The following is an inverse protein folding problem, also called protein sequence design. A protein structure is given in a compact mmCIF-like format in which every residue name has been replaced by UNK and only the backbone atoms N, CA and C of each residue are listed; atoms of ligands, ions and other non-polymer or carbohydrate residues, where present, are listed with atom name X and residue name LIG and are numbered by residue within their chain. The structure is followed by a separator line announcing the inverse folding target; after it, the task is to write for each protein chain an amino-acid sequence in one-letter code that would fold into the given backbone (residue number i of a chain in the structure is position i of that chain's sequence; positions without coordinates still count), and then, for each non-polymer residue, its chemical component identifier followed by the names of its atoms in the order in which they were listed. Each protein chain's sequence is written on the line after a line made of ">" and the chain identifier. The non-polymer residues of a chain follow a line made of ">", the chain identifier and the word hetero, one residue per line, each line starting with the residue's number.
data_IF_681581003488
#
_entry.id   IF_681581003488
#
_cell.length_a   1.000
_cell.length_b   1.000
_cell.length_c   1.000
_cell.angle_alpha   90.00
_cell.angle_beta   90.00
_cell.angle_gamma   90.00
#
_symmetry.space_group_name_H-M   'P 1'
#
loop_
_entity.id
_entity.type
_entity.pdbx_description
1 polymer ?
#
# COMPACT_ATOMS: atom_id res chain seq x y z
N UNK A 1 22.83 4.87 38.24
CA UNK A 1 21.52 3.64 37.85
C UNK A 1 20.49 3.73 38.94
N UNK A 2 19.55 4.65 38.13
CA UNK A 2 18.29 4.51 38.55
C UNK A 2 17.32 3.18 37.87
N UNK A 3 16.81 2.41 39.04
CA UNK A 3 16.21 1.36 38.67
C UNK A 3 15.14 1.80 38.26
N UNK A 4 14.89 1.51 36.17
CA UNK A 4 13.26 1.17 36.03
C UNK A 4 12.66 0.44 37.36
N UNK A 5 10.76 0.31 37.32
CA UNK A 5 10.41 -0.35 37.77
C UNK A 5 9.93 -0.86 37.15
N UNK A 6 10.01 -2.08 37.39
CA UNK A 6 9.42 -3.36 36.44
C UNK A 6 7.94 -3.43 36.83
N UNK A 7 7.42 -2.99 35.91
CA UNK A 7 5.75 -3.45 36.02
C UNK A 7 5.29 -4.65 35.85
N UNK A 8 4.21 -4.63 37.32
CA UNK A 8 3.52 -5.91 37.25
C UNK A 8 2.94 -6.29 35.57
N UNK A 9 3.05 -7.02 35.58
CA UNK A 9 2.09 -7.57 34.38
C UNK A 9 1.02 -7.80 35.28
N UNK A 10 0.01 -6.88 35.10
CA UNK A 10 -1.17 -7.04 35.57
C UNK A 10 -2.31 -8.17 34.53
N UNK A 11 -2.40 -9.23 34.87
CA UNK A 11 -3.82 -9.86 34.37
C UNK A 11 -4.77 -9.58 34.11
N UNK A 12 -5.20 -8.41 33.89
CA UNK A 12 -6.25 -7.45 33.27
C UNK A 12 -7.33 -8.75 31.82
N UNK A 13 -7.99 -9.76 32.58
CA UNK A 13 -9.03 -10.41 31.41
C UNK A 13 -8.93 -9.08 30.06
N UNK A 14 -8.64 -9.43 28.93
CA UNK A 14 -8.53 -9.14 27.37
C UNK A 14 -9.75 -8.92 27.27
N UNK A 15 -10.55 -7.57 27.11
CA UNK A 15 -11.95 -7.89 26.97
C UNK A 15 -12.80 -8.26 25.59
N UNK A 16 -11.40 -8.63 24.96
CA UNK A 16 -12.21 -9.62 23.48
C UNK A 16 -12.06 -11.10 23.80
N UNK A 17 -11.79 -11.23 25.14
CA UNK A 17 -11.56 -13.00 25.19
C UNK A 17 -12.97 -13.82 25.18
N UNK A 18 -14.14 -13.22 25.37
CA UNK A 18 -15.36 -13.90 25.14
C UNK A 18 -15.92 -13.80 23.47
N UNK A 19 -15.01 -13.77 22.53
CA UNK A 19 -15.57 -13.14 20.81
C UNK A 19 -14.40 -13.91 20.44
N UNK A 20 -12.93 -13.98 20.55
CA UNK A 20 -12.21 -14.50 20.14
C UNK A 20 -11.93 -15.86 20.16
N UNK A 21 -12.23 -16.99 19.09
CA UNK A 21 -12.09 -18.97 19.11
C UNK A 21 -10.44 -18.78 19.88
N UNK A 22 -10.88 -19.39 21.17
CA UNK A 22 -9.52 -20.00 21.21
C UNK A 22 -8.60 -20.86 20.55
N UNK A 23 -8.78 -21.32 19.49
CA UNK A 23 -7.90 -22.24 18.68
C UNK A 23 -7.19 -20.66 17.82
N UNK A 24 -7.16 -19.71 17.83
CA UNK A 24 -6.71 -18.26 17.18
C UNK A 24 -5.74 -17.49 18.66
N UNK A 25 -5.45 -18.26 19.56
CA UNK A 25 -4.81 -17.46 20.55
C UNK A 25 -3.54 -17.82 20.31
N UNK A 26 -2.61 -17.25 20.43
CA UNK A 26 -1.32 -17.47 20.17
C UNK A 26 -0.60 -17.94 21.21
N UNK A 27 0.27 -19.06 21.43
CA UNK A 27 1.24 -20.03 21.92
C UNK A 27 2.11 -18.96 22.75
N UNK A 28 2.90 -19.77 23.50
CA UNK A 28 3.91 -19.39 24.89
C UNK A 28 4.98 -18.29 23.95
N UNK A 29 5.15 -19.44 22.66
CA UNK A 29 6.44 -19.20 21.74
C UNK A 29 6.35 -17.72 21.02
N UNK A 30 5.23 -17.80 20.82
CA UNK A 30 4.74 -16.49 19.77
C UNK A 30 4.57 -15.60 20.24
N UNK A 31 3.85 -15.46 21.91
CA UNK A 31 3.64 -14.31 23.16
C UNK A 31 5.26 -13.92 23.06
N UNK A 32 6.32 -15.04 23.49
CA UNK A 32 7.65 -14.64 23.83
C UNK A 32 8.26 -14.28 22.78
N UNK A 33 8.15 -14.41 21.63
CA UNK A 33 8.86 -13.97 20.24
C UNK A 33 8.53 -12.26 20.26
N UNK A 34 7.19 -11.93 20.19
CA UNK A 34 6.60 -10.44 20.33
C UNK A 34 7.26 -10.07 21.98
N UNK A 35 7.17 -10.59 22.86
CA UNK A 35 7.59 -9.97 24.33
C UNK A 35 8.81 -9.74 24.09
N UNK A 36 9.83 -9.77 23.03
CA UNK A 36 11.21 -10.22 22.82
C UNK A 36 11.68 -9.10 22.05
N UNK A 37 11.22 -8.92 20.96
CA UNK A 37 11.01 -7.91 19.74
C UNK A 37 10.74 -6.38 20.23
N UNK A 38 9.43 -6.68 21.22
CA UNK A 38 9.36 -5.32 21.56
C UNK A 38 10.51 -4.79 22.86
N UNK A 39 10.81 -5.84 23.55
CA UNK A 39 12.23 -5.27 24.32
C UNK A 39 13.51 -5.09 23.63
N UNK A 40 14.06 -5.71 22.02
CA UNK A 40 14.99 -4.88 22.02
C UNK A 40 14.87 -3.81 21.03
N UNK A 41 13.93 -3.60 20.65
CA UNK A 41 13.66 -2.01 20.30
C UNK A 41 13.75 -1.08 20.97
N UNK A 42 13.03 -1.12 22.41
CA UNK A 42 13.27 -0.25 23.60
C UNK A 42 14.47 -0.45 23.67
N UNK A 43 15.56 -1.44 24.05
CA UNK A 43 16.65 -1.61 24.28
C UNK A 43 17.89 -0.50 22.79
N UNK A 44 17.06 -0.67 21.69
CA UNK A 44 18.12 0.20 20.73
C UNK A 44 17.59 1.41 21.30
N UNK A 45 16.29 2.19 21.15
CA UNK A 45 16.07 3.26 21.36
C UNK A 45 17.59 4.05 22.60
N UNK A 46 17.72 3.13 23.87
CA UNK A 46 18.08 3.45 24.60
C UNK A 46 19.54 3.47 24.73
N UNK A 47 20.14 2.13 23.87
CA UNK A 47 21.62 1.96 23.94
C UNK A 47 22.13 2.76 22.89
N UNK A 48 21.85 2.48 21.53
CA UNK A 48 22.01 3.07 20.36
C UNK A 48 22.38 4.67 20.22
N UNK A 49 23.33 5.00 19.41
CA UNK A 49 22.72 6.52 19.23
C UNK A 49 22.18 6.93 18.19
N UNK A 50 22.50 6.04 17.00
CA UNK A 50 21.49 6.55 16.17
C UNK A 50 19.91 6.38 16.46
N UNK A 51 19.82 5.20 17.16
CA UNK A 51 18.06 4.98 17.14
C UNK A 51 17.34 5.91 18.14
N UNK A 52 18.53 6.47 19.38
CA UNK A 52 18.26 7.46 20.07
C UNK A 52 17.75 8.59 19.45
N UNK A 53 18.16 9.40 18.61
CA UNK A 53 18.47 10.51 17.91
C UNK A 53 16.96 10.55 16.95
N UNK A 54 16.68 9.63 16.73
CA UNK A 54 15.63 9.46 15.34
C UNK A 54 14.40 10.26 15.87
N UNK A 55 13.29 10.64 15.07
CA UNK A 55 12.25 11.13 15.51
C UNK A 55 11.12 10.92 14.55
N UNK A 56 10.12 10.95 14.45
CA UNK A 56 8.66 10.34 14.08
C UNK A 56 9.31 10.84 12.31
N UNK A 57 9.37 12.23 12.12
CA UNK A 57 9.81 12.71 10.82
C UNK A 57 11.10 11.75 10.03
N UNK A 58 12.00 11.99 11.00
CA UNK A 58 13.62 11.59 10.25
C UNK A 58 13.08 10.03 9.45
N UNK A 59 12.84 9.18 10.25
CA UNK A 59 12.07 7.80 9.40
C UNK A 59 10.81 7.27 9.10
N UNK A 60 10.43 8.58 8.42
CA UNK A 60 9.05 7.98 7.56
C UNK A 60 9.53 7.64 6.58
N UNK A 61 10.47 7.97 5.72
CA UNK A 61 10.76 7.48 4.40
C UNK A 61 10.96 6.39 4.56
N UNK A 62 11.93 5.73 5.70
CA UNK A 62 12.49 4.37 5.89
C UNK A 62 11.22 3.69 5.72
N UNK A 63 9.85 4.01 6.63
CA UNK A 63 8.87 3.47 6.70
C UNK A 63 8.06 3.39 5.32
N UNK A 64 8.34 4.29 4.43
CA UNK A 64 7.70 4.41 2.99
C UNK A 64 8.83 3.12 2.47
N UNK A 65 9.89 3.01 2.49
CA UNK A 65 11.41 2.01 1.65
C UNK A 65 10.54 0.34 1.63
N UNK A 66 10.60 0.21 3.10
CA UNK A 66 10.37 -1.17 3.79
C UNK A 66 8.91 -1.67 2.78
N UNK A 67 7.75 -0.46 2.83
CA UNK A 67 6.45 -1.01 2.25
C UNK A 67 6.88 -1.62 0.73
N UNK A 68 7.77 -0.30 -0.18
CA UNK A 68 7.93 -0.72 -1.20
C UNK A 68 8.79 -2.23 -1.59
N UNK A 69 9.86 -2.38 -0.85
CA UNK A 69 10.30 -3.24 -0.84
C UNK A 69 9.73 -5.02 -0.54
N UNK A 70 8.99 -4.57 0.76
CA UNK A 70 6.90 -6.07 0.49
C UNK A 70 6.63 -6.09 -0.21
N UNK A 71 6.63 -4.86 -1.41
CA UNK A 71 5.78 -5.15 -2.45
C UNK A 71 6.65 -5.74 -3.05
N UNK A 72 7.85 -5.34 -3.77
CA UNK A 72 8.78 -5.96 -4.44
C UNK A 72 8.58 -7.47 -4.05
N UNK A 73 9.09 -8.05 -3.06
CA UNK A 73 8.89 -9.68 -2.04
C UNK A 73 8.08 -10.21 -3.03
N UNK A 74 6.54 -9.34 -2.73
CA UNK A 74 5.24 -10.09 -3.09
C UNK A 74 5.65 -10.36 -4.65
N UNK A 75 5.93 -9.34 -5.37
CA UNK A 75 5.46 -9.60 -7.14
C UNK A 75 6.82 -10.04 -7.45
N UNK A 76 7.89 -10.44 -6.80
CA UNK A 76 8.84 -11.52 -7.12
C UNK A 76 8.56 -12.81 -6.60
N UNK A 77 7.76 -13.19 -5.63
CA UNK A 77 7.74 -14.75 -5.33
C UNK A 77 8.57 -14.91 -4.56
N UNK A 78 9.07 -13.87 -4.03
CA UNK A 78 10.33 -13.87 -2.74
C UNK A 78 9.50 -14.39 -1.23
N UNK A 79 9.34 -15.49 -1.03
CA UNK A 79 8.94 -15.30 0.42
C UNK A 79 9.94 -15.57 1.36
N UNK A 80 11.34 -15.61 1.19
CA UNK A 80 12.01 -15.07 2.29
C UNK A 80 12.33 -13.54 2.26
N UNK A 81 12.20 -13.06 2.02
CA UNK A 81 12.21 -11.71 1.31
C UNK A 81 11.04 -11.11 1.81
N UNK A 82 10.24 -11.40 1.78
CA UNK A 82 8.56 -11.29 2.10
C UNK A 82 8.65 -11.54 3.63
N UNK A 83 9.37 -12.61 3.89
CA UNK A 83 9.36 -12.15 5.44
C UNK A 83 10.26 -11.12 6.81
N UNK A 84 11.51 -10.99 5.58
CA UNK A 84 12.52 -9.56 6.15
C UNK A 84 11.04 -8.63 6.55
N UNK A 85 10.77 -8.29 5.14
CA UNK A 85 10.64 -6.89 4.85
C UNK A 85 9.09 -6.42 5.56
N UNK A 86 8.36 -7.70 5.87
CA UNK A 86 7.22 -8.07 6.31
C UNK A 86 7.72 -7.21 8.52
N UNK A 87 9.26 -8.06 8.56
CA UNK A 87 10.13 -7.82 9.87
C UNK A 87 10.30 -6.45 10.50
N UNK A 88 10.72 -5.75 9.21
CA UNK A 88 11.18 -4.25 8.71
C UNK A 88 9.94 -3.14 8.87
N UNK A 89 8.68 -3.51 8.37
CA UNK A 89 7.71 -3.00 8.39
C UNK A 89 7.24 -2.97 10.08
N UNK A 90 6.91 -3.99 10.71
CA UNK A 90 6.76 -4.61 12.13
C UNK A 90 7.91 -3.82 13.08
N UNK A 91 8.65 -3.57 13.00
CA UNK A 91 10.20 -2.69 13.67
C UNK A 91 9.46 -1.21 13.28
N UNK A 92 9.42 -1.23 12.19
CA UNK A 92 9.03 0.62 12.28
C UNK A 92 7.52 0.97 13.02
N UNK A 93 6.92 -0.07 13.04
CA UNK A 93 5.29 0.24 13.83
C UNK A 93 5.88 0.16 15.18
N UNK A 94 6.74 -0.59 15.85
CA UNK A 94 7.31 -0.43 17.27
C UNK A 94 7.80 0.81 17.54
N UNK A 95 8.92 1.15 16.53
CA UNK A 95 9.86 2.26 16.98
C UNK A 95 9.01 3.41 16.93
N UNK A 96 7.77 3.65 15.58
CA UNK A 96 6.69 4.66 16.18
C UNK A 96 6.59 5.04 17.86
N UNK A 97 5.88 3.39 17.92
CA UNK A 97 5.36 3.45 19.56
C UNK A 97 6.12 4.02 20.58
N UNK A 98 7.57 3.78 20.73
CA UNK A 98 8.72 3.43 21.26
C UNK A 98 9.38 5.23 21.09
N UNK A 99 8.87 5.86 20.43
CA UNK A 99 9.41 7.53 20.03
C UNK A 99 7.95 8.03 20.46
N UNK A 100 7.24 7.55 20.85
CA UNK A 100 5.90 8.55 21.21
C UNK A 100 5.65 7.55 22.42
N UNK A 101 6.35 6.47 23.46
CA UNK A 101 6.22 6.76 24.72
C UNK A 101 7.23 7.36 25.08
N UNK A 102 8.28 7.78 24.74
CA UNK A 102 9.38 8.88 25.45
C UNK A 102 8.69 9.88 25.48
N UNK A 103 7.33 10.62 24.45
CA UNK A 103 6.97 11.78 25.21
C UNK A 103 5.45 11.57 25.52
N UNK A 104 5.46 10.66 26.44
CA UNK A 104 4.49 10.16 27.64
C UNK A 104 2.68 10.49 26.42
N UNK A 105 2.74 10.06 25.24
CA UNK A 105 1.81 10.18 24.17
C UNK A 105 1.08 8.79 24.25
N UNK A 106 1.59 7.57 23.12
CA UNK A 106 0.81 6.35 23.09
C UNK A 106 2.05 5.16 23.10
N UNK A 107 2.05 4.14 23.34
CA UNK A 107 2.84 2.90 23.35
C UNK A 107 2.52 2.12 22.03
N UNK A 108 3.22 0.93 21.67
CA UNK A 108 2.75 -0.47 20.83
C UNK A 108 1.52 -1.07 20.80
N UNK A 109 1.44 -1.11 22.51
CA UNK A 109 0.09 -2.10 22.85
C UNK A 109 -1.15 -0.95 22.82
N UNK A 110 -0.96 0.31 23.04
CA UNK A 110 -2.13 1.61 22.72
C UNK A 110 -2.35 1.38 21.02
N UNK A 111 -1.42 1.00 20.16
CA UNK A 111 -1.74 1.00 18.81
C UNK A 111 -2.43 -1.02 18.25
N UNK A 112 -1.98 -1.56 19.19
CA UNK A 112 -3.10 -2.88 18.88
C UNK A 112 -4.07 -2.28 19.54
N UNK A 113 -4.38 -1.95 20.60
CA UNK A 113 -5.69 -2.02 21.10
C UNK A 113 -6.68 -1.11 20.38
N UNK A 114 -6.21 0.24 19.89
CA UNK A 114 -6.60 1.25 18.67
C UNK A 114 -7.14 -0.03 17.51
N UNK A 115 -6.05 -0.24 16.93
CA UNK A 115 -6.68 -1.28 15.75
C UNK A 115 -7.56 -2.59 15.87
N UNK A 116 -7.19 -3.48 16.94
CA UNK A 116 -8.35 -4.18 17.50
C UNK A 116 -9.65 -3.72 17.95
N UNK A 117 -9.85 -2.73 18.35
CA UNK A 117 -11.12 -2.15 18.81
C UNK A 117 -11.79 -1.62 17.35
N UNK A 118 -10.98 -1.39 16.57
CA UNK A 118 -11.48 -0.56 15.52
C UNK A 118 -11.76 -2.26 14.20
N UNK A 119 -11.19 -2.98 14.29
CA UNK A 119 -11.65 -4.53 14.18
C UNK A 119 -12.72 -4.94 14.06
N UNK A 120 -12.69 -4.80 15.56
CA UNK A 120 -14.29 -6.21 15.95
C UNK A 120 -15.45 -5.14 15.35
N UNK A 121 -15.20 -3.21 15.76
CA UNK A 121 -16.82 -2.59 15.31
C UNK A 121 -16.66 -2.94 14.19
N UNK A 122 -15.23 -3.01 13.22
CA UNK A 122 -16.45 -2.90 11.80
C UNK A 122 -16.50 -3.96 10.72
N UNK A 123 -16.32 -5.07 11.96
CA UNK A 123 -16.73 -6.75 11.75
C UNK A 123 -18.01 -7.12 12.20
N UNK A 124 -19.12 -6.69 12.71
CA UNK A 124 -20.34 -7.08 12.91
C UNK A 124 -21.04 -8.04 12.34
N UNK A 125 -20.09 -8.40 11.59
CA UNK A 125 -20.39 -9.60 10.69
C UNK A 125 -19.90 -11.06 11.20
N UNK A 126 -18.47 -10.50 12.15
CA UNK A 126 -17.47 -11.65 12.64
C UNK A 126 -18.22 -11.70 13.98
N UNK A 127 -18.28 -10.52 14.53
CA UNK A 127 -18.46 -10.71 15.84
C UNK A 127 -19.72 -10.19 16.75
N UNK A 128 -20.83 -10.19 15.66
CA UNK A 128 -21.68 -10.05 16.39
C UNK A 128 -23.06 -10.66 15.13
N UNK A 129 -24.32 -10.24 15.26
CA UNK A 129 -25.47 -10.26 14.35
C UNK A 129 -25.94 -10.58 12.92
N UNK A 130 -24.57 -8.96 12.34
CA UNK A 130 -24.88 -8.79 11.22
C UNK A 130 -24.60 -9.60 10.12
N UNK A 131 -25.73 -9.52 9.25
CA UNK A 131 -25.81 -10.73 8.37
C UNK A 131 -25.23 -10.13 6.73
N UNK A 132 -24.52 -11.01 6.12
CA UNK A 132 -23.71 -10.14 4.91
C UNK A 132 -23.76 -11.36 3.60
N UNK A 133 -24.22 -11.03 2.43
CA UNK A 133 -24.39 -12.19 1.68
C UNK A 133 -22.96 -12.78 0.88
N UNK A 134 -22.22 -11.33 0.80
CA UNK A 134 -21.00 -11.48 -0.39
C UNK A 134 -19.60 -10.75 0.43
N UNK A 135 -18.51 -10.61 -0.42
CA UNK A 135 -17.46 -9.33 -0.20
C UNK A 135 -17.52 -8.73 -0.18
N UNK A 136 -18.69 -7.82 -1.35
CA UNK A 136 -19.42 -6.76 -1.66
C UNK A 136 -20.32 -6.01 -0.30
N UNK A 137 -21.00 -6.94 0.28
CA UNK A 137 -22.28 -6.34 1.48
C UNK A 137 -21.20 -5.94 2.77
N UNK A 138 -20.15 -7.05 2.71
CA UNK A 138 -18.84 -6.73 4.22
C UNK A 138 -18.08 -5.51 3.94
N UNK A 139 -17.34 -4.54 2.47
CA UNK A 139 -17.44 -3.45 1.96
C UNK A 139 -18.64 -2.45 2.19
N UNK A 140 -19.94 -2.64 1.53
CA UNK A 140 -20.20 -1.52 2.08
C UNK A 140 -20.42 -1.40 3.69
N UNK A 141 -21.24 -2.33 4.18
CA UNK A 141 -20.89 -2.48 5.90
C UNK A 141 -19.69 -1.92 6.31
N UNK A 142 -18.62 -1.98 6.10
CA UNK A 142 -17.27 -1.49 6.72
C UNK A 142 -17.35 0.03 5.89
N UNK A 143 -17.81 0.30 4.85
CA UNK A 143 -17.77 1.75 4.84
C UNK A 143 -18.82 2.50 5.35
N UNK A 144 -20.00 1.56 5.51
CA UNK A 144 -21.08 2.73 5.91
C UNK A 144 -20.69 3.03 7.87
N UNK A 145 -20.33 1.81 8.15
CA UNK A 145 -19.57 2.66 9.85
C UNK A 145 -18.36 3.54 10.00
N UNK A 146 -17.61 3.49 9.06
CA UNK A 146 -16.78 4.37 8.55
C UNK A 146 -17.34 5.65 8.70
N UNK A 147 -18.10 6.00 7.88
CA UNK A 147 -19.10 7.16 7.97
C UNK A 147 -19.90 7.50 9.58
N UNK A 148 -20.57 6.60 9.91
CA UNK A 148 -21.37 7.06 11.19
C UNK A 148 -20.54 7.16 12.32
N UNK A 149 -19.32 6.88 12.40
CA UNK A 149 -17.80 7.00 13.28
C UNK A 149 -17.58 8.22 13.18
N UNK A 150 -18.17 9.56 12.37
CA UNK A 150 -18.21 10.58 12.51
C UNK A 150 -17.08 11.67 12.26
N UNK A 151 -15.83 10.65 11.58
CA UNK A 151 -14.29 10.95 11.40
C UNK A 151 -14.49 11.71 10.45
N UNK A 152 -15.15 11.94 9.42
CA UNK A 152 -14.57 12.99 8.31
C UNK A 152 -15.92 14.22 7.80
N UNK A 153 -15.24 15.45 7.65
CA UNK A 153 -15.84 16.51 6.85
C UNK A 153 -16.33 16.11 5.53
N UNK A 154 -15.27 15.27 4.82
CA UNK A 154 -15.69 15.09 3.81
C UNK A 154 -15.23 13.72 3.52
N UNK A 155 -16.32 13.23 2.20
CA UNK A 155 -16.18 11.62 1.62
C UNK A 155 -14.88 10.96 1.15
N UNK A 156 -14.17 12.37 1.00
CA UNK A 156 -12.59 12.06 -0.04
C UNK A 156 -11.31 11.93 1.74
N UNK A 157 -11.90 12.30 2.80
CA UNK A 157 -11.27 12.72 3.84
C UNK A 157 -9.92 11.30 4.18
N UNK A 158 -8.88 11.48 4.14
CA UNK A 158 -8.20 10.14 4.75
C UNK A 158 -7.36 9.20 3.10
N UNK A 159 -7.30 10.21 2.65
CA UNK A 159 -6.43 9.28 0.99
C UNK A 159 -5.19 10.47 0.73
N UNK A 160 -4.03 9.80 1.66
CA UNK A 160 -2.58 9.87 1.88
C UNK A 160 -2.59 11.39 0.55
N UNK A 161 -1.52 12.19 0.85
CA UNK A 161 -1.35 13.08 -0.34
C UNK A 161 -0.40 12.79 -1.25
N UNK A 162 0.82 11.29 -0.28
CA UNK A 162 2.04 10.94 -0.62
C UNK A 162 1.20 9.76 -1.15
N UNK A 163 0.53 8.90 -1.10
CA UNK A 163 0.76 7.96 -2.49
C UNK A 163 1.02 8.54 -3.55
N UNK A 164 1.60 7.24 -4.62
CA UNK A 164 1.48 7.42 -5.92
C UNK A 164 0.01 7.82 -6.79
N UNK A 165 0.05 8.83 -7.47
CA UNK A 165 -0.58 9.18 -8.44
C UNK A 165 -1.70 8.30 -8.77
N UNK A 166 -1.51 7.02 -9.27
CA UNK A 166 -2.57 6.13 -9.58
C UNK A 166 -3.42 5.03 -8.78
N UNK A 167 -2.35 4.98 -7.97
CA UNK A 167 -2.82 4.34 -6.43
C UNK A 167 -3.80 5.62 -5.78
N UNK A 168 -3.90 6.85 -6.16
CA UNK A 168 -4.00 7.57 -5.07
C UNK A 168 -5.44 8.24 -5.97
N UNK A 169 -5.22 8.01 -7.29
CA UNK A 169 -6.64 8.11 -7.87
C UNK A 169 -8.23 6.71 -7.67
N UNK A 170 -7.31 5.89 -7.53
CA UNK A 170 -7.68 4.61 -7.05
C UNK A 170 -8.79 4.95 -6.00
N UNK A 171 -7.72 5.27 -4.94
CA UNK A 171 -8.63 5.52 -3.69
C UNK A 171 -9.31 6.37 -3.88
N UNK A 172 -9.45 7.56 -4.44
CA UNK A 172 -10.44 8.61 -4.22
C UNK A 172 -11.35 8.58 -4.89
N UNK A 173 -11.39 7.29 -6.19
CA UNK A 173 -12.46 7.06 -6.82
C UNK A 173 -13.33 5.91 -5.84
N UNK A 174 -12.57 4.91 -5.22
CA UNK A 174 -13.15 3.86 -4.38
C UNK A 174 -14.17 4.58 -3.38
N UNK A 175 -13.64 5.67 -2.70
CA UNK A 175 -13.80 5.99 -1.67
C UNK A 175 -15.51 6.90 -2.69
N UNK A 176 -15.35 8.19 -3.36
CA UNK A 176 -16.59 8.24 -4.12
C UNK A 176 -17.64 7.32 -4.17
N UNK A 177 -17.16 6.07 -4.74
CA UNK A 177 -18.20 5.07 -5.02
C UNK A 177 -18.60 4.72 -4.04
N UNK A 178 -17.94 4.74 -2.78
CA UNK A 178 -18.09 4.72 -1.34
C UNK A 178 -19.89 5.13 -0.80
N UNK A 179 -19.86 6.57 -1.65
CA UNK A 179 -21.15 7.41 -1.34
C UNK A 179 -21.81 7.42 -2.49
N UNK A 180 -22.02 6.49 -3.19
CA UNK A 180 -22.77 6.20 -4.15
C UNK A 180 -22.42 6.83 -5.85
N UNK A 181 -21.21 7.95 -5.60
CA UNK A 181 -20.79 8.76 -6.86
C UNK A 181 -19.87 7.70 -7.72
N UNK A 182 -20.38 6.64 -8.68
CA UNK A 182 -19.81 6.07 -9.40
C UNK A 182 -20.76 5.41 -10.77
N UNK A 183 -19.76 5.13 -11.96
CA UNK A 183 -20.87 4.41 -12.92
C UNK A 183 -21.93 3.63 -12.65
N UNK A 184 -22.86 3.05 -13.38
CA UNK A 184 -23.68 2.12 -12.53
C UNK A 184 -23.21 1.11 -13.22
N UNK A 185 -22.45 0.78 -14.54
CA UNK A 185 -21.80 -0.27 -15.44
C UNK A 185 -20.19 -0.05 -15.76
N UNK A 186 -19.24 -1.39 -15.47
CA UNK A 186 -18.05 -0.69 -16.60
C UNK A 186 -17.96 -0.10 -17.99
N UNK A 187 -19.06 -0.90 -18.62
CA UNK A 187 -19.02 0.04 -19.47
C UNK A 187 -19.29 1.40 -20.33
N UNK A 188 -19.45 2.04 -19.00
CA UNK A 188 -20.07 3.66 -19.11
C UNK A 188 -18.66 4.05 -18.60
N UNK A 189 -17.96 3.57 -17.80
CA UNK A 189 -17.01 3.83 -17.48
C UNK A 189 -15.75 4.01 -18.66
N UNK A 190 -15.85 2.65 -19.26
CA UNK A 190 -15.19 2.96 -20.74
C UNK A 190 -15.45 3.42 -21.64
N UNK A 191 -16.74 4.30 -21.95
CA UNK A 191 -17.63 5.30 -22.91
C UNK A 191 -16.73 6.67 -22.54
N UNK A 192 -16.30 6.96 -20.75
CA UNK A 192 -15.53 7.88 -20.75
C UNK A 192 -14.09 7.63 -20.72
N UNK A 193 -13.87 6.78 -20.65
CA UNK A 193 -12.03 6.72 -21.53
C UNK A 193 -12.03 7.24 -22.72
N UNK A 194 -13.07 6.87 -23.55
CA UNK A 194 -12.74 7.04 -25.07
C UNK A 194 -13.17 8.48 -24.99
N UNK A 195 -13.97 9.18 -24.44
CA UNK A 195 -14.13 10.47 -24.37
C UNK A 195 -12.90 11.24 -23.95
N UNK A 196 -12.23 11.06 -22.93
CA UNK A 196 -11.11 11.74 -22.21
C UNK A 196 -10.20 11.73 -23.61
N UNK A 197 -9.93 10.89 -24.17
CA UNK A 197 -9.31 10.47 -25.43
C UNK A 197 -9.24 11.40 -26.60
N UNK A 198 -10.35 11.92 -26.47
CA UNK A 198 -10.72 12.43 -27.75
C UNK A 198 -10.56 14.02 -27.44
N UNK A 199 -10.88 14.42 -25.98
CA UNK A 199 -10.99 15.56 -25.36
C UNK A 199 -9.48 15.92 -25.69
N UNK A 200 -8.47 14.86 -25.00
CA UNK A 200 -7.45 15.65 -25.20
C UNK A 200 -6.65 15.39 -26.64
N UNK A 201 -7.08 15.00 -27.84
CA UNK A 201 -6.58 14.87 -28.81
C UNK A 201 -7.22 15.62 -29.92
N UNK A 202 -8.00 16.45 -29.08
CA UNK A 202 -8.60 18.18 -29.60
C UNK A 202 -7.53 19.44 -29.04
N UNK A 203 -7.06 18.61 -27.93
CA UNK A 203 -5.96 20.24 -27.18
C UNK A 203 -4.52 19.50 -27.65
N UNK A 204 -4.26 18.31 -28.32
CA UNK A 204 -2.47 18.15 -28.45
C UNK A 204 -2.52 18.71 -29.71
N UNK A 205 -2.79 19.75 -30.23
CA UNK A 205 -2.32 20.42 -31.51
C UNK A 205 -2.11 21.82 -31.47
N UNK A 206 -0.77 22.04 -32.19
CA UNK A 206 -0.36 23.37 -32.15
C UNK A 206 -0.66 24.58 -31.32
N UNK A 207 0.03 25.27 -30.59
CA UNK A 207 -0.52 26.71 -30.07
C UNK A 207 -1.54 26.60 -29.35
N UNK A 208 -2.10 25.75 -28.70
CA UNK A 208 -2.45 24.74 -27.16
C UNK A 208 -1.03 25.00 -26.12
N UNK A 209 -1.95 25.89 -24.87
CA UNK A 209 -0.75 25.76 -23.89
C UNK A 209 -0.54 24.10 -23.66
N UNK A 210 1.18 24.44 -23.13
CA UNK A 210 1.00 23.10 -21.82
C UNK A 210 0.51 22.71 -20.97
N UNK A 211 0.02 23.61 -20.33
CA UNK A 211 -0.83 23.10 -18.91
C UNK A 211 -2.34 23.25 -19.08
N UNK A 212 -2.85 22.58 -20.51
CA UNK A 212 -4.12 22.36 -20.87
C UNK A 212 -4.28 20.99 -20.79
N UNK A 213 -3.00 20.74 -22.04
CA UNK A 213 -2.37 19.53 -22.65
C UNK A 213 -2.01 18.69 -21.24
N UNK A 214 -1.24 18.78 -20.28
CA UNK A 214 -1.51 17.94 -19.08
C UNK A 214 -2.49 17.89 -18.23
N UNK A 215 -3.20 19.13 -18.42
CA UNK A 215 -4.78 18.73 -17.68
C UNK A 215 -5.62 17.70 -18.44
N UNK A 216 -5.89 17.34 -19.51
CA UNK A 216 -6.92 16.70 -20.59
C UNK A 216 -5.93 15.36 -20.11
N UNK A 217 -4.46 15.54 -20.58
CA UNK A 217 -3.58 14.17 -20.22
C UNK A 217 -4.02 13.11 -19.14
N UNK A 218 -4.22 13.95 -17.58
CA UNK A 218 -4.15 14.16 -16.44
C UNK A 218 -6.00 13.09 -16.52
N UNK A 219 -6.77 13.64 -17.18
CA UNK A 219 -8.34 13.53 -17.20
C UNK A 219 -8.22 12.00 -17.82
N UNK A 220 -7.71 11.60 -19.09
CA UNK A 220 -7.51 10.47 -19.80
C UNK A 220 -7.00 9.40 -18.48
N UNK A 221 -5.79 9.58 -17.80
CA UNK A 221 -5.19 9.05 -16.70
C UNK A 221 -6.45 8.40 -15.77
N UNK A 222 -6.99 9.43 -14.90
CA UNK A 222 -7.73 9.17 -13.96
C UNK A 222 -9.00 8.41 -14.95
N UNK A 223 -9.16 8.44 -15.77
CA UNK A 223 -10.57 7.81 -16.32
C UNK A 223 -9.97 6.22 -16.58
N UNK A 224 -9.00 5.89 -16.90
CA UNK A 224 -8.35 4.48 -16.97
C UNK A 224 -8.49 4.03 -15.85
N UNK A 225 -7.82 4.82 -14.74
CA UNK A 225 -8.01 4.04 -13.25
C UNK A 225 -8.62 4.08 -12.88
N UNK A 226 -10.27 4.87 -13.30
CA UNK A 226 -11.25 4.02 -13.11
C UNK A 226 -11.82 3.33 -13.36
N UNK A 227 -11.95 3.01 -14.33
CA UNK A 227 -12.06 1.81 -15.63
C UNK A 227 -11.09 0.31 -15.06
N UNK A 228 -10.04 1.02 -14.57
CA UNK A 228 -9.28 -0.23 -14.10
C UNK A 228 -10.19 -0.72 -12.64
N UNK A 229 -10.36 -0.15 -11.97
CA UNK A 229 -10.94 -0.31 -10.34
C UNK A 229 -12.08 -0.92 -10.88
N UNK A 230 -13.19 -0.48 -11.88
CA UNK A 230 -14.49 -0.99 -11.85
C UNK A 230 -14.23 -2.74 -12.28
N UNK A 231 -12.78 -2.86 -12.94
CA UNK A 231 -12.60 -4.46 -13.79
C UNK A 231 -11.83 -4.79 -12.77
N UNK A 232 -11.79 -4.52 -11.36
CA UNK A 232 -11.11 -5.53 -10.41
C UNK A 232 -9.59 -5.09 -10.25
N UNK A 233 -9.06 -4.35 -11.43
CA UNK A 233 -7.55 -3.90 -11.44
C UNK A 233 -7.16 -2.62 -10.31
N UNK A 234 -5.75 -3.27 -10.02
CA UNK A 234 -5.17 -2.06 -9.30
C UNK A 234 -4.56 -1.56 -10.29
N UNK A 235 -4.43 -0.42 -10.82
CA UNK A 235 -3.78 0.31 -12.00
C UNK A 235 -2.00 0.18 -11.50
N UNK A 236 -1.99 0.99 -10.58
CA UNK A 236 -0.47 0.83 -10.18
C UNK A 236 -0.21 -0.21 -10.35
N UNK A 237 -0.52 -1.75 -9.84
CA UNK A 237 0.34 -2.88 -9.96
C UNK A 237 0.29 -2.80 -11.56
N UNK A 238 -0.55 -2.77 -12.17
CA UNK A 238 -0.54 -2.88 -13.60
C UNK A 238 0.77 -2.11 -14.68
N UNK A 239 0.64 -1.16 -14.49
CA UNK A 239 1.96 -0.06 -14.88
C UNK A 239 2.95 -0.48 -14.06
N UNK A 240 3.26 -1.13 -13.05
CA UNK A 240 4.73 -1.70 -12.69
C UNK A 240 4.83 -2.57 -12.80
N UNK A 241 3.95 -3.32 -13.52
CA UNK A 241 4.55 -5.09 -14.23
C UNK A 241 4.82 -4.99 -15.41
N UNK A 242 4.36 -3.91 -16.11
CA UNK A 242 4.63 -3.12 -17.30
C UNK A 242 5.79 -2.65 -17.20
N UNK A 243 6.46 -2.07 -16.82
CA UNK A 243 7.91 -1.26 -16.31
C UNK A 243 8.34 -2.36 -15.81
N UNK A 244 8.46 -3.21 -15.63
CA UNK A 244 9.45 -4.20 -14.63
C UNK A 244 9.34 -4.88 -16.03
N UNK A 245 8.59 -5.67 -16.84
CA UNK A 245 9.01 -5.99 -18.15
C UNK A 245 9.63 -5.24 -19.29
N UNK A 246 9.56 -4.25 -19.15
CA UNK A 246 10.02 -2.96 -20.19
C UNK A 246 11.47 -2.89 -19.32
N UNK A 247 11.80 -3.21 -18.46
CA UNK A 247 12.97 -3.17 -17.77
C UNK A 247 14.21 -4.68 -18.31
N UNK A 248 13.42 -5.68 -18.06
CA UNK A 248 13.70 -6.96 -18.04
C UNK A 248 14.22 -6.86 -20.09
N UNK A 249 13.10 -6.65 -20.54
CA UNK A 249 13.61 -6.92 -22.02
C UNK A 249 14.39 -5.89 -22.35
N UNK A 250 14.71 -4.82 -22.17
CA UNK A 250 15.32 -3.81 -22.25
C UNK A 250 16.67 -4.15 -22.20
N UNK A 251 17.33 -4.61 -20.70
CA UNK A 251 18.20 -5.49 -20.34
C UNK A 251 18.72 -6.85 -21.17
N UNK A 252 17.65 -7.38 -21.38
CA UNK A 252 17.84 -8.73 -22.72
C UNK A 252 18.41 -8.13 -23.84
N UNK A 253 18.29 -6.55 -24.61
CA UNK A 253 19.22 -6.05 -25.79
C UNK A 253 20.30 -5.36 -24.88
N UNK A 254 20.42 -4.84 -23.98
CA UNK A 254 21.66 -4.65 -23.36
C UNK A 254 22.69 -5.99 -23.57
N UNK A 255 22.20 -6.83 -23.09
CA UNK A 255 23.38 -8.02 -23.36
C UNK A 255 23.40 -8.45 -24.58
N UNK A 256 22.51 -9.06 -24.88
CA UNK A 256 22.45 -9.20 -26.76
C UNK A 256 23.80 -8.52 -27.37
N UNK A 257 23.47 -7.20 -27.46
CA UNK A 257 24.30 -5.59 -27.55
C UNK A 257 25.79 -5.87 -27.75
N UNK A 258 26.36 -6.19 -26.19
CA UNK A 258 27.47 -5.90 -25.11
C UNK A 258 28.17 -7.44 -25.71
N UNK A 259 27.23 -8.56 -25.96
CA UNK A 259 28.05 -9.81 -26.48
C UNK A 259 28.82 -9.50 -27.64
N UNK A 260 28.42 -8.66 -28.22
CA UNK A 260 29.11 -7.92 -29.79
C UNK A 260 29.92 -6.84 -29.59
N UNK A 261 29.92 -6.53 -28.44
CA UNK A 261 31.05 -5.19 -27.91
C UNK A 261 30.22 -4.26 -28.07
N UNK A 262 29.26 -4.20 -28.17
CA UNK A 262 28.31 -2.47 -28.67
C UNK A 262 27.30 -2.20 -27.54
N UNK A 263 26.35 -1.12 -28.00
CA UNK A 263 25.92 -0.37 -26.78
C UNK A 263 24.48 0.05 -27.51
N UNK A 264 23.51 0.27 -27.19
CA UNK A 264 22.19 0.41 -27.61
C UNK A 264 22.37 1.67 -28.45
N UNK A 265 23.07 2.88 -28.22
CA UNK A 265 23.29 4.11 -28.82
C UNK A 265 24.14 3.76 -30.10
N UNK A 266 24.64 2.72 -30.30
CA UNK A 266 25.19 1.59 -31.45
C UNK A 266 24.36 0.87 -32.27
N UNK A 267 23.11 0.91 -32.00
CA UNK A 267 22.10 0.22 -32.98
C UNK A 267 21.07 0.66 -33.09
N UNK A 268 20.52 0.47 -34.35
CA UNK A 268 19.24 0.95 -35.03
C UNK A 268 17.99 -0.06 -34.19
N UNK A 269 16.97 0.82 -34.32
CA UNK A 269 15.79 0.58 -33.85
C UNK A 269 15.53 -1.12 -34.92
N UNK A 270 15.87 -1.44 -35.86
CA UNK A 270 15.39 -2.64 -36.21
C UNK A 270 16.25 -3.62 -35.50
N UNK A 271 17.34 -3.31 -35.25
CA UNK A 271 18.07 -4.40 -34.65
C UNK A 271 17.59 -4.98 -32.93
N UNK A 272 17.64 -3.46 -32.64
CA UNK A 272 17.02 -3.50 -31.04
C UNK A 272 15.32 -4.34 -30.86
N UNK A 273 14.54 -4.25 -31.67
CA UNK A 273 12.63 -4.87 -32.03
C UNK A 273 13.31 -5.89 -32.31
N UNK A 274 14.45 -6.65 -33.06
CA UNK A 274 14.82 -7.92 -32.86
C UNK A 274 15.12 -8.73 -31.75
N UNK A 275 16.01 -8.04 -30.52
CA UNK A 275 16.01 -8.48 -29.78
C UNK A 275 15.19 -8.37 -29.02
N UNK A 276 14.00 -7.34 -28.90
CA UNK A 276 12.89 -7.08 -28.16
C UNK A 276 12.29 -8.22 -28.33
N UNK A 277 11.57 -8.93 -29.49
CA UNK A 277 10.84 -9.89 -29.84
C UNK A 277 11.59 -11.21 -29.20
N UNK A 278 12.68 -11.31 -28.95
CA UNK A 278 13.29 -12.28 -28.76
C UNK A 278 13.45 -12.63 -27.28
N UNK A 279 13.46 -11.21 -26.25
CA UNK A 279 12.71 -10.97 -25.05
C UNK A 279 11.41 -11.54 -24.76
N UNK A 280 10.43 -11.05 -25.55
CA UNK A 280 9.37 -11.49 -25.52
C UNK A 280 9.10 -12.97 -25.13
N UNK A 281 9.83 -13.95 -26.02
CA UNK A 281 9.54 -15.52 -26.27
C UNK A 281 10.08 -15.82 -25.26
N UNK A 282 11.01 -15.11 -24.55
CA UNK A 282 11.56 -15.59 -22.68
C UNK A 282 10.49 -15.50 -21.76
N UNK A 283 9.60 -14.46 -22.04
CA UNK A 283 8.84 -14.03 -20.80
C UNK A 283 7.64 -14.70 -20.48
N UNK A 284 7.99 -16.60 -21.10
CA UNK A 284 6.70 -17.71 -20.90
C UNK A 284 6.73 -18.78 -19.79
#
# INVERSE_FOLDING_TARGET
>A
MPSVPAKKVSTKKNAYDHIVDPAFTPDEEEQAAYATFSAIVRQLRRDCPWDREQTHESVKHLLIEEAYETVSAIDEGDLDGLCEELGDLLLHVAFHGVIAEGDERFSITDIIRKETAKLVKRHPHVFEDTQVKDSGSVMRNWERIKLAEGAKKSALEGVPRQLPALLRAHRIQQKASGVGFDFPERADAWKKVVEEIREFAEVDAPGVSPEEREREFGDVLFALVNYARMSGLNAENALSRTNDMFVRRFRHIEERLAASGRTPAEADLTEMDAFWEEAKGLDA
#
